data_IF_083284775637
#
_entry.id   IF_083284775637
#
_cell.length_a   1.000
_cell.length_b   1.000
_cell.length_c   1.000
_cell.angle_alpha   90.00
_cell.angle_beta   90.00
_cell.angle_gamma   90.00
#
_symmetry.space_group_name_H-M   'P 1'
#
loop_
_entity.id
_entity.type
_entity.pdbx_description
1 polymer ?
#
# COMPACT_ATOMS: atom_id res chain seq x y z
N UNK A 1 2.36 10.88 10.32
CA UNK A 1 3.49 9.80 9.16
C UNK A 1 2.41 8.90 8.52
N UNK A 2 1.16 8.29 8.92
CA UNK A 2 0.15 7.33 7.96
C UNK A 2 -0.35 8.43 6.79
N UNK A 3 -0.88 9.26 7.04
CA UNK A 3 -0.83 10.14 6.06
C UNK A 3 -0.10 10.48 4.89
N UNK A 4 0.73 10.88 5.12
CA UNK A 4 2.35 10.89 4.19
C UNK A 4 2.64 10.54 3.57
N UNK A 5 2.37 8.56 4.08
CA UNK A 5 3.32 7.46 3.29
C UNK A 5 2.06 7.00 2.45
N UNK A 6 1.03 6.90 2.92
CA UNK A 6 -0.56 7.12 1.80
C UNK A 6 -0.34 7.73 0.55
N UNK A 7 -0.15 9.49 0.80
CA UNK A 7 -0.53 10.38 0.16
C UNK A 7 1.48 9.91 -0.82
N UNK A 8 2.40 9.50 -0.22
CA UNK A 8 3.17 8.93 -1.59
C UNK A 8 2.94 7.80 -2.43
N UNK A 9 2.16 6.92 -1.51
CA UNK A 9 2.04 5.36 -2.22
C UNK A 9 1.04 5.89 -3.54
N UNK A 10 -0.02 6.84 -3.78
CA UNK A 10 -0.88 7.03 -4.73
C UNK A 10 -0.22 7.94 -5.74
N UNK A 11 0.49 8.29 -5.19
CA UNK A 11 1.46 8.92 -6.69
C UNK A 11 2.10 8.30 -7.12
N UNK A 12 2.39 6.70 -7.30
CA UNK A 12 3.04 5.57 -7.83
C UNK A 12 1.80 5.04 -8.90
N UNK A 13 1.96 5.33 -9.90
CA UNK A 13 1.66 4.30 -10.75
C UNK A 13 1.86 2.86 -10.78
N UNK A 14 0.36 2.11 -10.88
CA UNK A 14 0.26 0.36 -10.99
C UNK A 14 0.68 0.15 -9.56
N UNK A 15 0.46 0.75 -8.57
CA UNK A 15 -0.28 -0.10 -6.98
C UNK A 15 -1.46 -0.73 -6.83
N UNK A 16 -1.31 -1.59 -6.38
CA UNK A 16 -2.64 -2.08 -5.99
C UNK A 16 -3.17 -1.67 -4.88
N UNK A 17 -4.23 -1.62 -3.80
CA UNK A 17 -4.94 -1.47 -2.78
C UNK A 17 -5.20 -2.80 -2.58
N UNK A 18 -5.05 -3.23 -1.19
CA UNK A 18 -5.97 -4.38 -1.15
C UNK A 18 -6.20 -4.26 0.36
N UNK A 19 -7.67 -4.52 0.45
CA UNK A 19 -8.51 -4.97 1.58
C UNK A 19 -8.88 -6.23 1.69
N UNK A 20 -8.41 -7.14 2.47
CA UNK A 20 -8.87 -8.50 2.60
C UNK A 20 -9.26 -8.79 3.55
N UNK A 21 -10.08 -10.05 3.91
CA UNK A 21 -10.99 -10.88 5.12
C UNK A 21 -10.72 -12.03 4.61
N UNK A 22 -11.08 -12.63 5.67
CA UNK A 22 -11.50 -14.66 5.54
C UNK A 22 -12.35 -14.79 3.91
N UNK A 23 -13.20 -13.94 3.62
CA UNK A 23 -14.46 -13.95 2.83
C UNK A 23 -14.23 -13.43 1.76
N UNK A 24 -13.72 -12.14 1.43
CA UNK A 24 -13.60 -11.32 0.63
C UNK A 24 -12.30 -10.46 0.29
N UNK A 25 -12.17 -9.89 -0.84
CA UNK A 25 -11.20 -9.16 -1.44
C UNK A 25 -11.52 -8.19 -2.06
N UNK A 26 -11.18 -6.82 -1.78
CA UNK A 26 -11.43 -5.68 -2.45
C UNK A 26 -9.71 -4.87 -2.73
N UNK A 27 -9.73 -4.54 -4.22
CA UNK A 27 -8.72 -4.02 -4.85
C UNK A 27 -8.85 -2.79 -5.93
N UNK A 28 -8.12 -1.60 -5.44
CA UNK A 28 -8.20 -0.22 -6.34
C UNK A 28 -6.78 -0.28 -6.70
N UNK A 29 -6.68 0.49 -7.55
CA UNK A 29 -5.74 0.67 -8.85
C UNK A 29 -5.05 2.24 -8.03
N UNK A 30 -3.93 2.73 -7.86
CA UNK A 30 -3.24 3.85 -6.86
C UNK A 30 -4.18 4.93 -8.16
N UNK A 31 -3.96 4.47 -9.78
CA UNK A 31 -4.12 5.75 -10.53
C UNK A 31 -5.44 6.48 -10.48
N UNK A 32 -7.04 6.32 -9.94
CA UNK A 32 -7.67 6.09 -9.41
C UNK A 32 -8.13 7.29 -8.47
N UNK A 33 -7.20 6.95 -7.39
CA UNK A 33 -6.89 7.74 -5.86
C UNK A 33 -6.55 9.09 -5.71
N UNK A 34 -7.79 9.73 -5.16
CA UNK A 34 -6.72 11.21 -4.57
C UNK A 34 -6.86 10.75 -3.08
N UNK A 35 -6.17 12.17 -2.05
CA UNK A 35 -6.10 11.45 -0.88
C UNK A 35 -7.11 12.88 -0.08
N UNK A 36 -7.88 12.63 1.08
CA UNK A 36 -7.94 13.28 1.80
C UNK A 36 -7.92 13.12 3.66
N UNK A 37 -7.67 14.11 4.56
CA UNK A 37 -8.20 13.21 6.14
C UNK A 37 -9.60 14.32 6.56
N UNK A 38 -10.37 13.68 7.43
CA UNK A 38 -10.94 14.39 8.18
C UNK A 38 -11.19 13.87 9.20
N UNK A 39 -10.74 14.84 10.48
CA UNK A 39 -10.73 13.81 11.76
C UNK A 39 -9.62 12.81 11.26
N UNK A 40 -10.15 11.71 12.07
CA UNK A 40 -9.51 10.53 12.32
C UNK A 40 -9.19 9.54 10.75
N UNK A 41 -10.41 9.81 9.81
CA UNK A 41 -10.52 9.47 8.73
C UNK A 41 -9.82 9.75 7.48
N UNK A 42 -9.17 8.80 6.90
CA UNK A 42 -8.56 8.93 5.76
C UNK A 42 -9.07 8.38 4.23
N UNK A 43 -9.16 9.01 3.57
CA UNK A 43 -10.11 8.98 2.55
C UNK A 43 -9.63 9.01 0.98
N UNK A 44 -9.00 7.51 0.48
CA UNK A 44 -8.37 7.17 -0.54
C UNK A 44 -9.68 7.43 -2.00
N UNK A 45 -9.63 8.52 -2.89
CA UNK A 45 -10.93 8.41 -3.97
C UNK A 45 -11.64 9.55 -3.21
N UNK A 46 -12.83 9.45 -4.09
CA UNK A 46 -13.59 10.49 -3.74
C UNK A 46 -14.81 9.82 -3.72
N UNK A 47 -15.66 10.10 -2.41
CA UNK A 47 -16.99 9.71 -2.00
C UNK A 47 -18.09 8.99 -3.33
N UNK A 48 -18.00 9.79 -4.47
CA UNK A 48 -19.08 9.37 -5.55
C UNK A 48 -18.13 8.93 -6.40
N UNK A 49 -16.97 8.48 -6.50
CA UNK A 49 -16.07 7.86 -7.55
C UNK A 49 -16.65 6.16 -6.98
N UNK A 50 -16.67 5.40 -8.19
CA UNK A 50 -16.67 4.09 -8.24
C UNK A 50 -16.13 3.03 -7.64
N UNK A 51 -14.81 3.93 -6.71
CA UNK A 51 -13.67 3.30 -6.05
C UNK A 51 -13.29 4.42 -5.08
N UNK A 52 -13.41 3.70 -3.82
CA UNK A 52 -12.88 4.49 -2.52
C UNK A 52 -13.11 3.78 -1.87
N UNK A 53 -12.27 4.37 -0.66
CA UNK A 53 -11.95 3.55 0.88
C UNK A 53 -11.81 4.63 1.67
N UNK A 54 -12.41 4.21 3.18
CA UNK A 54 -12.12 4.70 3.80
C UNK A 54 -11.08 4.40 5.54
N UNK A 55 -9.96 4.85 5.90
CA UNK A 55 -9.18 4.06 6.79
C UNK A 55 -9.33 4.73 8.06
N UNK A 56 -9.48 4.58 8.98
CA UNK A 56 -9.37 4.69 10.71
C UNK A 56 -8.15 4.96 10.99
N UNK A 57 -7.67 6.10 10.91
CA UNK A 57 -6.27 6.32 11.41
C UNK A 57 -6.43 6.13 12.65
N UNK A 58 -6.47 6.06 13.65
CA UNK A 58 -6.49 5.83 14.98
C UNK A 58 -6.25 4.37 15.10
N UNK A 59 -6.87 3.04 14.13
CA UNK A 59 -7.18 1.86 14.14
C UNK A 59 -5.64 1.53 13.62
N UNK A 60 -4.54 2.16 12.82
CA UNK A 60 -3.37 1.85 12.34
C UNK A 60 -2.13 2.18 13.32
N UNK A 61 -1.89 0.74 13.67
CA UNK A 61 -0.66 0.89 14.53
C UNK A 61 0.84 0.50 14.00
N UNK A 62 1.02 0.12 13.03
CA UNK A 62 2.40 0.00 12.34
C UNK A 62 2.34 -0.12 11.04
N UNK A 63 3.24 -0.23 10.28
CA UNK A 63 3.69 -0.12 8.91
C UNK A 63 4.85 -1.19 8.49
N UNK A 64 4.72 -1.75 7.45
CA UNK A 64 6.09 -2.62 7.18
C UNK A 64 5.66 -2.99 5.66
N UNK A 65 7.87 -2.44 5.31
CA UNK A 65 7.40 -2.16 4.13
C UNK A 65 8.21 -4.09 3.97
N UNK A 66 7.38 -4.75 3.34
CA UNK A 66 7.68 -6.35 2.99
C UNK A 66 8.08 -6.67 1.56
N UNK A 67 9.39 -7.53 1.42
CA UNK A 67 9.68 -8.25 0.37
C UNK A 67 9.51 -9.87 0.41
N UNK A 68 8.77 -10.32 -0.08
CA UNK A 68 8.43 -11.95 -0.03
C UNK A 68 8.98 -12.91 -0.97
N UNK A 69 9.48 -13.40 -0.61
CA UNK A 69 10.40 -14.75 -1.67
C UNK A 69 9.53 -15.81 -1.86
N UNK A 70 9.04 -15.57 -3.37
CA UNK A 70 8.37 -17.14 -3.92
C UNK A 70 9.03 -17.74 -4.75
N UNK A 71 8.71 -18.67 -4.77
CA UNK A 71 9.54 -19.62 -5.80
C UNK A 71 9.61 -18.86 -7.29
N UNK A 72 8.77 -18.37 -7.87
CA UNK A 72 9.21 -17.89 -9.08
C UNK A 72 9.44 -15.83 -9.14
N UNK A 73 9.46 -15.25 -7.90
CA UNK A 73 9.64 -14.00 -7.92
C UNK A 73 9.52 -13.36 -6.89
N UNK A 74 9.95 -11.96 -6.91
CA UNK A 74 9.70 -11.34 -5.30
C UNK A 74 8.51 -10.88 -5.29
N UNK A 75 7.60 -10.54 -4.09
CA UNK A 75 6.76 -9.44 -3.99
C UNK A 75 6.98 -8.57 -3.42
N UNK A 76 6.62 -7.39 -3.54
CA UNK A 76 7.55 -6.09 -2.94
C UNK A 76 5.96 -5.48 -2.58
N UNK A 77 5.42 -5.11 -0.76
CA UNK A 77 4.18 -4.35 -0.66
C UNK A 77 4.80 -3.56 0.98
N UNK A 78 4.06 -2.65 0.73
CA UNK A 78 3.17 -2.16 2.24
C UNK A 78 2.26 -2.96 2.73
N UNK A 79 2.59 -3.09 4.10
CA UNK A 79 1.14 -3.56 4.79
C UNK A 79 1.58 -2.88 6.15
N UNK A 80 -0.25 -2.40 6.44
CA UNK A 80 -0.54 -1.57 7.55
C UNK A 80 -1.36 -2.85 8.28
N UNK A 81 -1.05 -2.37 9.79
CA UNK A 81 -1.91 -3.11 10.23
C UNK A 81 -1.84 -3.05 12.28
N UNK A 82 -2.96 -3.23 12.66
CA UNK A 82 -3.94 -3.15 13.63
C UNK A 82 -2.72 -3.52 14.97
N UNK A 83 -3.14 -2.91 16.15
CA UNK A 83 -2.94 -3.52 17.86
C UNK A 83 -3.13 -4.79 17.54
N UNK A 84 -3.85 -5.86 17.41
CA UNK A 84 -4.22 -7.14 16.97
C UNK A 84 -3.00 -7.81 15.99
N UNK A 85 -2.23 -6.64 15.13
CA UNK A 85 -0.96 -7.71 14.61
C UNK A 85 -1.99 -7.84 13.10
N UNK A 86 -3.49 -7.62 12.96
CA UNK A 86 -4.47 -7.96 12.19
C UNK A 86 -4.15 -7.02 10.79
N UNK A 87 -3.75 -7.37 9.22
CA UNK A 87 -3.28 -6.66 8.61
C UNK A 87 -4.37 -5.82 7.90
N UNK A 88 -4.89 -4.85 8.34
CA UNK A 88 -5.69 -3.53 7.88
C UNK A 88 -5.74 -3.06 6.29
N UNK A 89 -4.61 -3.37 5.55
CA UNK A 89 -4.53 -3.01 3.91
C UNK A 89 -2.65 -2.98 3.75
N UNK A 90 -2.97 -3.36 2.53
CA UNK A 90 -2.06 -4.04 1.76
C UNK A 90 -1.78 -3.28 0.46
N UNK A 91 -0.70 -2.54 0.28
CA UNK A 91 -0.38 -1.68 -0.96
C UNK A 91 0.87 -2.83 -1.85
N UNK A 92 0.50 -3.46 -2.76
CA UNK A 92 1.37 -4.03 -3.62
C UNK A 92 1.94 -3.22 -4.71
N UNK A 93 3.23 -3.44 -4.83
CA UNK A 93 3.87 -2.61 -6.29
C UNK A 93 3.31 -4.16 -7.68
N UNK A 94 2.55 -3.57 -8.74
CA UNK A 94 2.23 -4.61 -9.39
C UNK A 94 3.37 -3.67 -10.67
N UNK A 95 3.64 -4.84 -11.75
CA UNK A 95 4.59 -4.50 -12.82
C UNK A 95 5.73 -4.13 -12.68
N UNK A 96 6.10 -5.35 -11.37
CA UNK A 96 7.52 -5.52 -11.02
C UNK A 96 8.18 -6.16 -11.93
N UNK A 97 7.82 -6.83 -13.01
CA UNK A 97 8.63 -8.03 -13.93
C UNK A 97 7.82 -7.51 -15.14
N UNK A 98 8.91 -7.82 -16.26
CA UNK A 98 8.77 -7.75 -17.78
C UNK A 98 8.25 -9.11 -17.90
N UNK A 99 7.96 -9.26 -19.51
CA UNK A 99 7.40 -10.64 -19.90
C UNK A 99 8.38 -11.82 -19.61
N UNK A 100 9.64 -11.49 -19.64
CA UNK A 100 10.79 -12.11 -20.01
C UNK A 100 11.40 -12.47 -18.27
N UNK A 101 9.83 -12.17 -17.44
CA UNK A 101 10.23 -11.87 -15.86
C UNK A 101 11.78 -11.33 -15.05
N UNK A 102 12.23 -10.30 -15.91
CA UNK A 102 13.11 -9.59 -15.41
C UNK A 102 12.36 -8.65 -14.50
N UNK A 103 13.46 -8.02 -13.17
CA UNK A 103 12.96 -7.48 -12.21
C UNK A 103 12.98 -5.45 -13.16
N UNK A 104 12.18 -4.78 -12.75
CA UNK A 104 12.19 -3.44 -12.97
C UNK A 104 12.67 -3.12 -12.20
N UNK A 105 14.29 -2.44 -12.41
CA UNK A 105 14.91 -1.77 -11.28
C UNK A 105 14.76 -0.73 -10.92
N UNK A 106 14.02 0.22 -11.93
CA UNK A 106 13.25 1.93 -11.91
C UNK A 106 12.51 1.86 -10.68
N UNK A 107 11.28 0.55 -10.59
CA UNK A 107 10.35 0.49 -9.43
C UNK A 107 10.63 -0.11 -8.56
N UNK A 108 11.67 -1.11 -8.14
CA UNK A 108 12.24 -1.31 -6.76
C UNK A 108 13.11 -0.37 -6.37
N UNK A 109 13.70 0.47 -7.44
CA UNK A 109 14.54 1.83 -6.27
C UNK A 109 13.53 2.88 -6.02
N UNK A 110 11.95 2.75 -6.37
CA UNK A 110 11.30 3.42 -5.84
C UNK A 110 10.38 2.92 -4.26
N UNK A 111 10.46 1.81 -4.44
CA UNK A 111 10.20 0.38 -3.04
C UNK A 111 11.24 0.69 -2.11
N UNK A 112 12.48 0.82 -2.55
CA UNK A 112 13.62 1.01 -1.83
C UNK A 112 13.58 2.33 -0.98
N UNK A 113 13.38 3.37 -1.80
CA UNK A 113 13.53 4.71 -1.60
C UNK A 113 12.41 5.14 -0.54
N UNK A 114 11.41 4.81 -0.60
CA UNK A 114 9.85 5.25 0.32
C UNK A 114 10.15 4.50 1.90
N UNK A 115 11.11 2.75 1.70
CA UNK A 115 11.25 2.06 2.75
C UNK A 115 12.44 3.17 3.09
N UNK A 116 13.35 3.47 3.22
CA UNK A 116 14.93 4.22 3.41
C UNK A 116 14.07 5.39 3.85
N UNK A 117 13.37 6.03 3.08
CA UNK A 117 12.63 7.43 3.90
C UNK A 117 12.17 7.41 5.10
N UNK A 118 10.94 6.22 5.21
CA UNK A 118 9.92 5.91 6.27
C UNK A 118 10.80 5.08 7.14
N UNK A 119 11.77 3.89 6.62
CA UNK A 119 12.22 3.22 7.59
C UNK A 119 10.88 1.71 7.04
N UNK A 120 11.97 0.77 7.25
CA UNK A 120 11.03 -0.99 6.71
C UNK A 120 10.13 -1.48 7.96
N UNK A 121 10.38 -0.59 9.09
CA UNK A 121 9.22 -1.34 9.86
C UNK A 121 9.07 0.00 10.82
N UNK A 122 7.59 0.33 11.27
CA UNK A 122 7.48 1.61 11.43
C UNK A 122 6.50 1.56 12.31
N UNK A 123 6.51 2.08 13.64
CA UNK A 123 5.60 2.14 14.78
C UNK A 123 5.04 3.19 14.65
N UNK A 124 3.74 3.42 15.00
CA UNK A 124 3.39 4.68 14.77
C UNK A 124 2.41 5.12 16.42
#
# INVERSE_FOLDING_TARGET
MLYQILSDLIKIEDLLFVVKNSSATSEIRSKSLSIKKHEKWITLGKNDDPAHMHINSEMVKSIEFIQEKKPERTSFSVSFFDNNNDRVLAVFFTKMYDEQKNLNKFRKKIFDDLSKKYGSSILL
#
